data_IF_622415799130
#
_entry.id   IF_622415799130
#
_cell.length_a   1.000
_cell.length_b   1.000
_cell.length_c   1.000
_cell.angle_alpha   90.00
_cell.angle_beta   90.00
_cell.angle_gamma   90.00
#
_symmetry.space_group_name_H-M   'P 1'
#
loop_
_entity.id
_entity.type
_entity.pdbx_description
1 polymer ?
#
# COMPACT_ATOMS: atom_id res chain seq x y z
N UNK A 1 -18.79 17.78 20.33
CA UNK A 1 -19.21 18.21 19.18
C UNK A 1 -18.26 17.43 18.42
N UNK A 2 -18.93 15.92 17.90
CA UNK A 2 -17.65 15.69 16.75
C UNK A 2 -17.85 16.35 15.62
N UNK A 3 -16.67 17.01 15.03
CA UNK A 3 -16.42 17.86 13.52
C UNK A 3 -17.04 17.04 12.45
N UNK A 4 -18.76 17.42 11.68
CA UNK A 4 -18.86 17.08 10.55
C UNK A 4 -17.79 17.30 9.53
N UNK A 5 -17.10 16.24 9.00
CA UNK A 5 -16.25 16.62 8.13
C UNK A 5 -16.68 16.06 6.45
N UNK A 6 -16.50 16.79 5.69
CA UNK A 6 -16.66 16.60 4.54
C UNK A 6 -16.12 15.99 3.51
N UNK A 7 -16.78 15.19 2.83
CA UNK A 7 -15.52 13.73 2.27
C UNK A 7 -16.25 13.96 0.68
N UNK A 8 -15.07 13.70 -0.32
CA UNK A 8 -15.44 13.80 -2.18
C UNK A 8 -15.15 12.47 -2.61
N UNK A 9 -15.61 11.76 -3.48
CA UNK A 9 -15.47 10.20 -4.06
C UNK A 9 -15.45 10.63 -5.58
N UNK A 10 -14.67 10.15 -6.41
CA UNK A 10 -14.65 10.16 -7.84
C UNK A 10 -16.45 9.92 -8.53
N UNK A 11 -16.81 10.39 -9.16
CA UNK A 11 -18.51 10.45 -10.12
C UNK A 11 -18.78 11.51 -10.54
N UNK A 12 -19.69 11.17 -10.75
CA UNK A 12 -20.79 12.31 -11.67
C UNK A 12 -21.93 13.13 -11.90
N UNK A 13 -22.30 13.07 -10.28
CA UNK A 13 -23.29 13.91 -9.68
C UNK A 13 -22.89 14.89 -9.73
N UNK A 14 -22.36 15.74 -9.16
CA UNK A 14 -22.13 17.31 -8.67
C UNK A 14 -20.79 17.76 -9.25
N UNK A 15 -20.41 19.02 -9.89
CA UNK A 15 -19.28 19.54 -10.66
C UNK A 15 -18.99 20.10 -9.94
N UNK A 16 -17.68 19.97 -8.77
CA UNK A 16 -17.03 20.44 -7.76
C UNK A 16 -15.53 21.04 -8.51
N UNK A 17 -15.28 22.56 -7.84
CA UNK A 17 -14.15 22.57 -8.72
C UNK A 17 -13.54 22.34 -9.84
N UNK A 18 -14.48 22.01 -10.95
CA UNK A 18 -14.02 21.68 -11.68
C UNK A 18 -13.97 20.61 -12.37
N UNK A 19 -14.05 19.17 -11.46
CA UNK A 19 -13.89 18.28 -11.37
C UNK A 19 -15.51 17.25 -11.01
N UNK A 20 -16.16 16.30 -12.16
CA UNK A 20 -16.96 15.45 -11.28
C UNK A 20 -17.04 14.56 -10.34
N UNK A 21 -17.68 15.02 -8.63
CA UNK A 21 -17.30 14.22 -7.61
C UNK A 21 -18.76 14.03 -6.94
N UNK A 22 -18.63 13.19 -6.46
CA UNK A 22 -19.68 12.55 -5.08
C UNK A 22 -19.24 13.32 -4.26
N UNK A 23 -20.09 13.89 -3.18
CA UNK A 23 -19.80 14.71 -2.06
C UNK A 23 -20.74 13.80 -0.67
N UNK A 24 -20.31 13.93 0.42
CA UNK A 24 -20.79 13.40 1.62
C UNK A 24 -20.54 13.94 2.91
N UNK A 25 -21.35 14.24 3.98
CA UNK A 25 -20.85 14.93 5.06
C UNK A 25 -20.67 13.68 6.16
N UNK A 26 -19.83 13.88 7.02
CA UNK A 26 -19.71 12.48 7.85
C UNK A 26 -19.57 13.18 9.47
N UNK A 27 -19.93 12.68 10.49
CA UNK A 27 -19.26 12.47 11.82
C UNK A 27 -18.13 12.22 11.71
N UNK A 28 -16.96 12.85 12.77
CA UNK A 28 -15.45 12.85 12.54
C UNK A 28 -14.99 11.83 12.83
N UNK A 29 -15.80 10.45 13.58
CA UNK A 29 -15.38 9.41 13.69
C UNK A 29 -16.21 8.30 12.53
N UNK A 30 -16.53 8.39 11.73
CA UNK A 30 -16.64 7.95 10.58
C UNK A 30 -16.00 8.42 9.38
N UNK A 31 -15.37 9.56 9.63
CA UNK A 31 -14.49 10.26 8.39
C UNK A 31 -13.00 8.58 8.02
N UNK A 32 -12.60 7.92 9.00
CA UNK A 32 -11.48 6.73 8.75
C UNK A 32 -12.12 5.98 7.73
N UNK A 33 -13.31 5.34 8.30
CA UNK A 33 -14.44 4.21 7.53
C UNK A 33 -14.85 4.57 5.92
N UNK A 34 -14.84 6.35 6.01
CA UNK A 34 -15.34 6.70 4.70
C UNK A 34 -13.86 6.87 3.75
N UNK A 35 -13.02 6.90 4.13
CA UNK A 35 -11.49 7.39 3.63
C UNK A 35 -11.33 5.81 3.10
N UNK A 36 -11.70 4.81 4.04
CA UNK A 36 -11.18 3.52 3.88
C UNK A 36 -12.31 2.83 2.31
N UNK A 37 -13.78 3.15 2.32
CA UNK A 37 -14.11 2.93 1.73
C UNK A 37 -13.82 3.67 -0.31
N UNK A 38 -13.13 4.65 0.30
CA UNK A 38 -12.44 5.29 -1.20
C UNK A 38 -12.89 6.58 -0.90
N UNK A 39 -13.70 7.55 -0.15
CA UNK A 39 -13.64 8.88 0.24
C UNK A 39 -12.21 9.65 0.11
N UNK A 40 -12.44 10.69 0.03
CA UNK A 40 -11.30 11.40 0.01
C UNK A 40 -11.14 12.97 0.72
N UNK A 41 -10.47 13.97 1.42
CA UNK A 41 -11.27 15.13 2.52
C UNK A 41 -10.82 15.88 1.53
N UNK A 42 -10.48 15.96 -0.11
CA UNK A 42 -10.35 16.83 -0.88
C UNK A 42 -11.10 16.49 -2.41
N UNK A 43 -12.34 17.60 -3.35
CA UNK A 43 -12.45 17.18 -4.60
C UNK A 43 -11.09 17.05 -5.37
N UNK A 44 -10.17 17.52 -5.52
CA UNK A 44 -8.58 17.64 -6.32
C UNK A 44 -8.27 15.87 -6.19
N UNK A 45 -8.10 15.43 -5.07
CA UNK A 45 -7.63 14.04 -4.01
C UNK A 45 -8.48 12.78 -5.07
N UNK A 46 -9.84 13.47 -5.12
CA UNK A 46 -10.72 12.15 -5.30
C UNK A 46 -10.22 12.34 -7.04
N UNK A 47 -10.77 13.56 -7.53
CA UNK A 47 -10.69 13.35 -9.18
C UNK A 47 -9.77 13.09 -9.67
N UNK A 48 -7.71 12.74 -8.94
CA UNK A 48 -7.08 12.20 -9.23
C UNK A 48 -6.97 10.79 -8.95
N UNK A 49 -7.74 10.06 -8.12
CA UNK A 49 -8.08 8.70 -7.70
C UNK A 49 -8.18 8.36 -9.11
N UNK A 50 -9.33 8.98 -9.71
CA UNK A 50 -9.74 8.08 -11.57
C UNK A 50 -8.63 8.59 -12.35
N UNK A 51 -7.56 9.19 -11.92
CA UNK A 51 -5.97 9.29 -13.01
C UNK A 51 -5.34 8.28 -12.56
N UNK A 52 -5.07 7.86 -11.15
CA UNK A 52 -4.25 7.01 -10.43
C UNK A 52 -5.47 5.51 -11.04
N UNK A 53 -5.02 4.82 -11.48
CA UNK A 53 -5.13 3.39 -11.79
C UNK A 53 -4.04 2.50 -9.89
N UNK A 54 -4.89 2.19 -9.27
CA UNK A 54 -4.24 1.25 -8.62
C UNK A 54 -3.01 0.35 -8.62
N UNK A 55 -1.94 0.10 -8.89
CA UNK A 55 -1.69 -0.53 -7.88
C UNK A 55 -1.72 -0.28 -6.97
N UNK A 56 -2.36 -0.49 -5.58
CA UNK A 56 -2.33 -1.72 -4.85
C UNK A 56 -3.45 -2.35 -4.24
N UNK A 57 -3.90 -3.39 -4.99
CA UNK A 57 -4.51 -4.09 -3.80
C UNK A 57 -3.25 -5.31 -3.43
N UNK A 58 -2.76 -4.96 -2.42
CA UNK A 58 -1.85 -5.55 -2.46
C UNK A 58 -2.40 -6.05 -1.05
N UNK A 59 -2.97 -6.78 -0.33
CA UNK A 59 -2.56 -7.85 0.59
C UNK A 59 -1.18 -7.77 0.86
N UNK A 60 -0.66 -8.14 2.16
CA UNK A 60 0.84 -7.99 2.45
C UNK A 60 1.01 -9.29 1.90
N UNK A 61 1.89 -8.85 0.77
CA UNK A 61 2.56 -9.76 -0.15
C UNK A 61 4.08 -9.25 0.54
N UNK A 62 4.21 -10.81 1.21
CA UNK A 62 5.46 -11.36 1.97
C UNK A 62 5.97 -11.74 0.29
N UNK A 63 6.02 -10.55 -0.94
CA UNK A 63 7.12 -10.75 -2.09
C UNK A 63 7.36 -9.29 -1.71
N UNK A 64 7.64 -8.64 -1.34
CA UNK A 64 8.83 -8.03 -1.71
C UNK A 64 9.67 -8.17 -2.16
N UNK A 65 10.49 -7.58 -3.28
CA UNK A 65 12.16 -8.64 -3.48
C UNK A 65 12.89 -8.46 -2.51
N UNK A 66 13.24 -10.37 -1.84
CA UNK A 66 13.69 -10.04 -0.59
C UNK A 66 14.98 -9.30 -0.88
N UNK A 67 15.40 -8.16 -0.19
CA UNK A 67 16.39 -7.47 -0.16
C UNK A 67 17.35 -8.10 0.55
N UNK A 68 18.42 -7.89 -0.29
CA UNK A 68 19.90 -8.46 0.30
C UNK A 68 20.02 -8.49 1.77
N UNK A 69 19.84 -6.88 2.24
CA UNK A 69 19.31 -7.21 3.94
C UNK A 69 18.63 -8.52 4.49
N UNK A 70 17.83 -9.01 4.05
CA UNK A 70 16.77 -10.03 4.45
C UNK A 70 17.03 -11.07 4.45
N UNK A 71 18.05 -11.68 3.21
CA UNK A 71 18.80 -12.56 2.60
C UNK A 71 20.05 -12.76 3.72
N UNK A 72 20.74 -11.43 3.87
CA UNK A 72 21.91 -11.73 4.80
C UNK A 72 21.51 -11.90 6.27
N UNK A 73 20.26 -11.08 6.86
CA UNK A 73 19.96 -11.82 8.19
C UNK A 73 19.90 -12.93 8.39
N UNK A 74 18.60 -13.88 7.47
CA UNK A 74 18.24 -14.86 7.43
C UNK A 74 19.66 -16.02 7.45
N UNK A 75 20.61 -15.79 6.65
CA UNK A 75 21.59 -16.48 5.89
C UNK A 75 22.21 -16.48 7.42
N UNK A 76 22.23 -15.14 7.83
CA UNK A 76 23.48 -15.35 9.40
C UNK A 76 22.84 -15.71 10.40
N UNK A 77 21.46 -15.74 10.62
CA UNK A 77 20.37 -16.56 11.95
C UNK A 77 20.52 -18.06 11.03
N UNK A 78 20.59 -18.64 10.44
CA UNK A 78 21.12 -20.31 9.81
C UNK A 78 22.13 -20.15 9.95
N UNK A 79 23.24 -19.24 10.49
CA UNK A 79 24.92 -19.37 10.43
C UNK A 79 25.87 -19.88 9.12
N UNK A 80 24.86 -19.76 8.01
CA UNK A 80 25.49 -19.74 6.83
C UNK A 80 26.26 -18.40 6.40
N UNK A 81 27.87 -18.49 6.09
CA UNK A 81 28.58 -17.95 5.63
C UNK A 81 28.27 -17.72 4.11
N UNK A 82 28.17 -16.04 3.96
CA UNK A 82 27.72 -15.66 2.39
C UNK A 82 29.11 -14.52 2.28
N UNK A 83 29.65 -14.71 1.20
CA UNK A 83 30.97 -13.59 0.92
C UNK A 83 29.89 -12.56 -0.50
N UNK A 84 30.60 -11.59 -0.59
CA UNK A 84 30.35 -10.53 -1.60
C UNK A 84 30.11 -11.08 -2.72
N UNK A 85 30.67 -12.13 -3.37
CA UNK A 85 30.92 -13.13 -4.75
C UNK A 85 29.42 -13.93 -4.42
N UNK A 86 28.88 -14.03 -3.59
CA UNK A 86 27.45 -14.43 -3.41
C UNK A 86 26.33 -13.20 -3.97
N UNK A 87 25.73 -14.10 -4.75
CA UNK A 87 24.31 -13.12 -5.73
C UNK A 87 23.08 -13.17 -4.66
N UNK A 88 22.29 -12.21 -4.51
CA UNK A 88 21.35 -12.05 -3.99
C UNK A 88 20.59 -13.81 -4.05
N UNK A 89 20.22 -13.87 -6.20
CA UNK A 89 19.43 -15.18 -6.08
C UNK A 89 19.98 -16.39 -5.59
N UNK A 90 21.32 -16.50 -5.68
CA UNK A 90 22.11 -17.60 -5.43
C UNK A 90 22.05 -18.12 -3.61
N UNK A 91 21.81 -16.66 -3.28
CA UNK A 91 22.26 -16.61 -1.62
C UNK A 91 20.30 -17.13 -0.48
N UNK A 92 19.14 -16.47 -1.98
CA UNK A 92 18.12 -16.67 -1.82
C UNK A 92 17.66 -18.51 -1.87
N UNK A 93 18.31 -18.61 -2.99
CA UNK A 93 18.27 -20.59 -3.07
C UNK A 93 18.66 -21.22 -2.07
N UNK A 94 19.93 -21.16 -1.72
CA UNK A 94 20.67 -21.92 -0.36
C UNK A 94 20.17 -21.48 1.05
N UNK A 95 19.49 -20.54 1.31
CA UNK A 95 18.21 -20.09 2.25
C UNK A 95 17.47 -21.28 2.56
N UNK A 96 16.42 -21.39 1.03
CA UNK A 96 15.04 -21.73 1.01
C UNK A 96 16.03 -23.18 1.03
N UNK A 97 17.19 -23.83 0.09
CA UNK A 97 17.37 -25.00 0.51
C UNK A 97 17.47 -25.64 1.93
N UNK A 98 17.82 -24.56 2.81
CA UNK A 98 18.31 -24.98 3.90
C UNK A 98 16.89 -24.85 4.96
N UNK A 99 15.89 -23.94 4.85
CA UNK A 99 14.92 -24.41 5.34
C UNK A 99 13.76 -25.33 4.89
N UNK A 100 13.82 -25.84 4.04
CA UNK A 100 13.41 -27.20 3.38
C UNK A 100 13.75 -28.09 3.72
N UNK A 101 14.90 -28.54 4.04
CA UNK A 101 15.55 -30.05 4.35
C UNK A 101 15.69 -29.61 5.92
#
# INVERSE_FOLDING_TARGET
MDNATMLYRPGSMDMLHGFMVDWQIVDGHEVEAALADGWFLTPTEAAESLKVVPPVTEVPADDAPVTRVELETKAKELGMKFDGRTTDKKLGELIAAKLAG
#
